data_IF_724328909616
#
_entry.id   IF_724328909616
#
_cell.length_a   1.000
_cell.length_b   1.000
_cell.length_c   1.000
_cell.angle_alpha   90.00
_cell.angle_beta   90.00
_cell.angle_gamma   90.00
#
_symmetry.space_group_name_H-M   'P 1'
#
loop_
_entity.id
_entity.type
_entity.pdbx_description
1 polymer ?
#
# COMPACT_ATOMS: atom_id res chain seq x y z
N UNK A 1 8.42 -4.76 10.33
CA UNK A 1 8.36 -4.38 8.88
C UNK A 1 9.72 -4.04 8.16
N UNK A 2 10.93 -3.24 8.71
CA UNK A 2 11.91 -3.24 7.72
C UNK A 2 12.43 -4.06 7.50
N UNK A 3 12.76 -5.49 8.35
CA UNK A 3 13.68 -6.26 8.14
C UNK A 3 12.43 -7.39 6.74
N UNK A 4 11.45 -7.36 7.21
CA UNK A 4 10.55 -8.29 6.10
C UNK A 4 10.86 -7.46 4.78
N UNK A 5 10.94 -6.29 4.43
CA UNK A 5 11.05 -5.63 3.39
C UNK A 5 12.56 -5.98 2.54
N UNK A 6 13.44 -5.88 3.59
CA UNK A 6 14.88 -6.48 3.28
C UNK A 6 15.02 -7.89 2.97
N UNK A 7 14.51 -8.72 3.87
CA UNK A 7 14.62 -10.15 3.31
C UNK A 7 14.07 -10.42 1.89
N UNK A 8 12.52 -9.83 1.90
CA UNK A 8 11.66 -9.86 0.49
C UNK A 8 12.63 -9.78 -0.59
N UNK A 9 13.56 -8.60 -0.52
CA UNK A 9 14.23 -7.94 -1.50
C UNK A 9 15.27 -8.74 -1.58
N UNK A 10 16.41 -9.22 -0.78
CA UNK A 10 17.53 -9.79 -0.86
C UNK A 10 16.86 -11.40 -1.27
N UNK A 11 15.36 -11.97 -1.22
CA UNK A 11 15.21 -12.97 -1.78
C UNK A 11 15.01 -13.13 -3.21
N UNK A 12 14.51 -11.72 -3.89
CA UNK A 12 14.14 -11.74 -5.29
C UNK A 12 14.92 -10.90 -6.02
N UNK A 13 15.68 -10.16 -5.17
CA UNK A 13 16.26 -8.89 -6.20
C UNK A 13 15.67 -7.96 -5.97
N UNK A 14 14.02 -8.25 -5.90
CA UNK A 14 13.50 -6.61 -6.02
C UNK A 14 13.45 -5.59 -5.03
N UNK A 15 12.74 -4.64 -4.90
CA UNK A 15 12.01 -3.78 -3.52
C UNK A 15 10.70 -4.38 -3.46
N UNK A 16 10.25 -4.65 -2.49
CA UNK A 16 8.76 -5.43 -2.40
C UNK A 16 8.06 -4.47 -2.80
N UNK A 17 8.19 -3.15 -1.85
CA UNK A 17 7.07 -2.07 -1.87
C UNK A 17 8.00 -0.51 -2.55
N UNK A 18 8.06 -0.76 -3.86
CA UNK A 18 8.96 0.50 -4.67
C UNK A 18 7.53 2.04 -3.88
N UNK A 19 8.63 2.67 -3.90
CA UNK A 19 8.24 3.79 -2.90
C UNK A 19 8.52 5.18 -3.78
N UNK A 20 7.80 5.36 -5.14
CA UNK A 20 7.59 5.83 -6.14
C UNK A 20 6.69 7.71 -5.06
N UNK A 21 5.47 7.31 -4.44
CA UNK A 21 4.49 8.18 -3.68
C UNK A 21 4.16 7.43 -2.65
N UNK A 22 3.36 8.72 -1.72
CA UNK A 22 3.38 7.84 -0.41
C UNK A 22 1.82 6.62 -0.56
N UNK A 23 1.43 7.15 -1.26
CA UNK A 23 -0.02 6.71 -2.23
C UNK A 23 -0.15 5.60 -2.91
N UNK A 24 1.28 5.32 -3.84
CA UNK A 24 1.16 4.11 -4.52
C UNK A 24 1.95 3.06 -3.65
N UNK A 25 2.81 3.83 -2.35
CA UNK A 25 3.21 2.31 -1.91
C UNK A 25 2.11 2.09 -1.05
N UNK A 26 1.04 2.50 -0.33
CA UNK A 26 0.23 2.25 0.64
C UNK A 26 -0.92 1.68 -0.48
N UNK A 27 -0.96 2.06 -2.05
CA UNK A 27 -1.68 1.08 -2.88
C UNK A 27 -1.11 -0.62 -2.94
N UNK A 28 0.57 -0.56 -2.75
CA UNK A 28 1.05 -1.98 -2.77
C UNK A 28 0.70 -2.55 -1.30
N UNK A 29 0.88 -2.16 -0.29
CA UNK A 29 0.24 -2.76 1.15
C UNK A 29 -0.52 -3.43 0.91
N UNK A 30 -1.89 -2.27 0.54
CA UNK A 30 -3.49 -2.97 0.66
C UNK A 30 -3.38 -3.87 -0.36
N UNK A 31 -2.52 -4.19 -1.91
CA UNK A 31 -2.61 -4.82 -2.55
C UNK A 31 -1.61 -5.96 -2.54
N UNK A 32 -1.06 -6.24 -1.60
CA UNK A 32 0.29 -6.94 -0.98
C UNK A 32 -0.22 -7.85 0.48
N UNK A 33 -0.74 -7.17 1.25
CA UNK A 33 -0.54 -7.85 2.66
C UNK A 33 -2.07 -7.89 2.84
N UNK A 34 -2.97 -6.77 2.73
CA UNK A 34 -4.10 -6.36 2.66
C UNK A 34 -5.15 -5.13 2.97
N UNK A 35 -5.96 -4.94 3.74
CA UNK A 35 -6.56 -3.65 4.31
C UNK A 35 -5.87 -3.56 5.55
N UNK A 36 -6.00 -2.31 5.50
CA UNK A 36 -5.62 -1.69 6.90
C UNK A 36 -6.45 -2.18 8.41
N UNK A 37 -5.76 -2.51 9.60
CA UNK A 37 -7.14 -2.20 10.38
C UNK A 37 -7.49 -1.15 10.72
N UNK A 38 -9.62 -1.45 10.96
CA UNK A 38 -9.76 0.26 11.32
C UNK A 38 -9.26 1.03 12.34
N UNK A 39 -8.74 0.28 13.69
CA UNK A 39 -8.18 1.27 14.46
C UNK A 39 -7.22 1.96 14.19
N UNK A 40 -6.57 1.69 13.28
CA UNK A 40 -5.17 2.16 12.60
C UNK A 40 -5.95 3.48 11.68
N UNK A 41 -6.68 3.35 11.16
CA UNK A 41 -7.60 4.40 10.30
C UNK A 41 -7.79 5.23 10.64
N UNK A 42 -9.12 5.25 12.41
CA UNK A 42 -9.30 6.41 13.12
C UNK A 42 -8.25 6.96 13.96
N UNK A 43 -6.85 6.28 14.15
CA UNK A 43 -5.97 6.97 14.60
C UNK A 43 -5.01 7.99 14.28
N UNK A 44 -4.91 7.51 12.66
CA UNK A 44 -4.14 7.86 11.36
C UNK A 44 -4.27 9.59 11.62
N UNK A 45 -3.43 10.23 11.74
CA UNK A 45 -3.73 11.58 11.75
C UNK A 45 -3.53 12.48 9.87
N UNK A 46 -2.86 11.10 9.18
CA UNK A 46 -2.81 11.54 7.77
C UNK A 46 -4.00 11.35 7.19
N UNK A 47 -4.40 10.02 7.31
CA UNK A 47 -5.27 9.05 6.77
C UNK A 47 -6.70 9.97 6.16
N UNK A 48 -7.08 11.29 6.30
CA UNK A 48 -7.82 12.03 5.67
C UNK A 48 -6.91 12.66 4.56
N UNK A 49 -5.78 12.41 4.36
CA UNK A 49 -5.11 12.79 3.41
C UNK A 49 -4.85 11.82 2.32
N UNK A 50 -4.91 10.72 2.13
CA UNK A 50 -4.90 9.69 1.64
C UNK A 50 -5.73 8.67 1.12
N UNK A 51 -6.86 8.67 2.46
CA UNK A 51 -8.39 7.84 2.02
C UNK A 51 -9.07 8.75 1.94
N UNK A 52 -10.40 7.93 0.82
CA UNK A 52 -11.52 8.63 1.14
C UNK A 52 -12.46 8.26 2.15
N UNK A 53 -13.68 8.30 2.88
CA UNK A 53 -14.37 8.40 3.93
C UNK A 53 -15.06 6.94 3.60
N UNK A 54 -15.18 6.02 2.23
CA UNK A 54 -15.00 4.95 1.75
C UNK A 54 -14.23 4.42 2.09
N UNK A 55 -12.61 4.74 2.70
CA UNK A 55 -11.58 3.98 2.72
C UNK A 55 -10.70 3.73 1.35
N UNK A 56 -10.73 4.41 0.31
CA UNK A 56 -10.54 4.13 -0.70
C UNK A 56 -9.21 4.81 -0.92
N UNK A 57 -8.30 4.60 -1.57
CA UNK A 57 -6.85 5.99 -1.53
C UNK A 57 -6.96 6.74 -2.96
N UNK A 58 -6.62 7.64 -2.74
CA UNK A 58 -6.66 8.77 -3.19
C UNK A 58 -5.98 9.74 -3.82
N UNK A 59 -5.19 10.22 -4.63
CA UNK A 59 -4.57 11.33 -5.40
C UNK A 59 -5.03 12.42 -5.63
N UNK A 60 -4.74 13.90 -4.91
CA UNK A 60 -5.06 14.91 -5.82
C UNK A 60 -4.51 15.47 -6.85
N UNK A 61 -5.08 15.83 -8.02
CA UNK A 61 -4.37 16.06 -9.55
C UNK A 61 -4.25 17.83 -9.20
N UNK A 62 -3.00 18.34 -8.87
CA UNK A 62 -2.68 19.70 -8.85
C UNK A 62 -2.83 19.99 -10.40
N UNK A 63 -4.11 21.10 -10.69
CA UNK A 63 -4.34 21.39 -11.79
C UNK A 63 -5.17 23.01 -11.28
N UNK A 64 -4.91 23.83 -12.18
CA UNK A 64 -5.39 25.30 -12.55
C UNK A 64 -6.92 25.13 -11.71
N UNK A 65 -7.12 25.74 -10.38
CA UNK A 65 -8.31 26.01 -9.93
C UNK A 65 -9.47 26.53 -10.64
N UNK A 66 -10.08 25.87 -11.60
CA UNK A 66 -11.28 26.23 -11.93
C UNK A 66 -12.55 26.66 -10.70
N UNK A 67 -12.66 27.44 -10.29
CA UNK A 67 -13.73 27.58 -9.15
C UNK A 67 -15.10 27.21 -9.18
N UNK A 68 -15.27 26.62 -10.43
CA UNK A 68 -16.51 25.86 -10.78
C UNK A 68 -16.60 24.28 -10.88
N UNK A 69 -15.23 24.17 -11.01
CA UNK A 69 -14.91 22.30 -10.70
C UNK A 69 -13.98 22.51 -9.69
N UNK A 70 -14.95 21.83 -8.82
CA UNK A 70 -13.97 21.44 -7.41
C UNK A 70 -12.76 20.35 -7.44
N UNK A 71 -12.47 20.21 -6.20
CA UNK A 71 -11.02 19.07 -5.90
C UNK A 71 -10.90 17.86 -7.41
N UNK A 72 -10.33 17.82 -8.10
CA UNK A 72 -10.02 16.61 -8.50
C UNK A 72 -9.22 15.88 -7.96
N UNK A 73 -9.64 14.25 -7.80
CA UNK A 73 -9.45 13.06 -7.31
C UNK A 73 -9.15 12.40 -8.40
N UNK A 74 -8.20 11.26 -8.06
CA UNK A 74 -7.54 10.28 -8.83
C UNK A 74 -7.26 9.02 -7.80
N UNK A 75 -8.84 8.45 -8.02
CA UNK A 75 -8.72 6.89 -6.90
C UNK A 75 -7.95 5.70 -7.54
N UNK A 76 -6.95 5.63 -6.64
CA UNK A 76 -5.98 4.38 -6.54
C UNK A 76 -6.12 3.39 -6.36
N UNK A 77 -6.41 2.25 -7.32
CA UNK A 77 -7.16 1.36 -7.28
C UNK A 77 -6.02 0.43 -6.84
N UNK A 78 -5.54 -0.49 -5.39
CA UNK A 78 -4.85 -1.37 -5.38
C UNK A 78 -4.53 -2.79 -6.24
N UNK A 79 -3.61 -2.90 -6.89
CA UNK A 79 -3.26 -4.13 -7.74
C UNK A 79 -3.17 -5.18 -7.00
N UNK A 80 -4.51 -5.77 -6.96
CA UNK A 80 -4.66 -7.15 -6.14
C UNK A 80 -3.48 -8.33 -6.52
N UNK A 81 -2.80 -8.70 -5.55
CA UNK A 81 -1.69 -9.82 -5.99
C UNK A 81 -1.18 -10.32 -4.21
N UNK A 82 -0.35 -11.24 -3.93
CA UNK A 82 -0.13 -12.23 -2.36
C UNK A 82 1.02 -12.04 -2.59
N UNK A 83 1.40 -11.91 -1.36
CA UNK A 83 3.19 -12.22 -1.00
C UNK A 83 3.76 -12.97 -1.44
N UNK A 84 2.99 -14.92 -1.51
CA UNK A 84 3.20 -15.69 -2.04
C UNK A 84 3.44 -15.57 -3.61
N UNK A 85 2.89 -14.58 -4.62
CA UNK A 85 2.82 -14.32 -5.55
C UNK A 85 3.98 -13.30 -6.34
N UNK A 86 4.18 -12.83 -4.87
CA UNK A 86 5.93 -11.47 -5.53
C UNK A 86 6.97 -12.18 -5.05
N UNK A 87 6.87 -13.21 -3.77
CA UNK A 87 7.82 -13.83 -3.62
C UNK A 87 8.40 -15.59 -4.95
N UNK A 88 7.06 -15.43 -5.29
CA UNK A 88 7.25 -16.82 -6.37
C UNK A 88 7.71 -18.36 -5.86
N UNK A 89 7.12 -18.13 -4.61
CA UNK A 89 7.93 -19.37 -3.72
C UNK A 89 6.16 -20.27 -3.18
N UNK A 90 6.31 -22.08 -2.98
CA UNK A 90 5.35 -22.29 -2.37
C UNK A 90 5.43 -22.49 -0.61
N UNK A 91 6.61 -22.16 -0.14
CA UNK A 91 7.51 -22.52 1.10
C UNK A 91 6.52 -21.86 2.17
N UNK A 92 5.54 -22.12 2.94
CA UNK A 92 4.95 -21.85 3.64
C UNK A 92 5.44 -21.49 5.00
N UNK A 93 6.42 -22.28 5.64
CA UNK A 93 7.20 -21.48 6.68
C UNK A 93 7.51 -20.11 6.52
N UNK A 94 8.59 -19.63 5.22
CA UNK A 94 9.50 -18.70 4.60
C UNK A 94 8.06 -18.00 4.45
N UNK A 95 6.66 -18.12 4.19
CA UNK A 95 6.01 -17.06 3.77
C UNK A 95 5.47 -16.64 4.68
N UNK A 96 4.63 -17.60 5.69
CA UNK A 96 4.33 -17.38 7.34
C UNK A 96 5.71 -16.01 8.16
N UNK A 97 6.55 -16.93 7.71
CA UNK A 97 7.88 -16.16 8.49
C UNK A 97 7.81 -14.23 7.94
N UNK A 98 7.97 -14.18 6.59
CA UNK A 98 7.98 -12.66 6.14
C UNK A 98 6.47 -12.57 6.34
N UNK A 99 5.42 -13.16 7.00
CA UNK A 99 3.99 -12.40 6.93
C UNK A 99 4.21 -11.76 8.59
N UNK A 100 4.59 -12.31 9.16
CA UNK A 100 5.05 -11.86 10.91
C UNK A 100 5.64 -10.68 10.80
N UNK A 101 6.53 -10.62 10.04
CA UNK A 101 7.44 -9.84 9.56
C UNK A 101 7.23 -8.42 8.92
N UNK A 102 5.86 -8.81 8.31
CA UNK A 102 5.15 -7.30 7.52
C UNK A 102 3.95 -7.38 8.15
N UNK A 103 3.40 -7.54 9.46
CA UNK A 103 2.71 -6.74 10.30
C UNK A 103 3.08 -5.80 11.08
#
# INVERSE_FOLDING_TARGET
WSLGCILAELWTGYVLFQNDSVQSLLARILGIIGDFPYHLMTRGRYVPQYFTQDGQLYQEIEGPACPERGRRLHLLVPKKTSLRQRMRTECEEFLGFLTQLLQ
#
